data_IF_342187205860
#
_entry.id   IF_342187205860
#
_cell.length_a   1.000
_cell.length_b   1.000
_cell.length_c   1.000
_cell.angle_alpha   90.00
_cell.angle_beta   90.00
_cell.angle_gamma   90.00
#
_symmetry.space_group_name_H-M   'P 1'
#
loop_
_entity.id
_entity.type
_entity.pdbx_description
1 polymer ?
2 non-polymer ?
3 water ?
#
# COMPACT_ATOMS: atom_id res chain seq x y z
N UNK A 10 24.92 19.17 -19.78
CA UNK A 10 23.48 19.46 -19.78
C UNK A 10 22.73 18.34 -20.47
N UNK A 11 22.41 17.25 -19.72
CA UNK A 11 21.49 16.33 -20.41
C UNK A 11 20.04 16.78 -20.22
N UNK A 12 19.69 17.96 -20.75
CA UNK A 12 18.37 18.53 -20.52
C UNK A 12 17.33 17.95 -21.49
N UNK A 13 16.20 17.50 -20.95
CA UNK A 13 15.19 16.82 -21.76
C UNK A 13 13.79 17.38 -21.47
N UNK A 14 13.31 18.26 -22.35
CA UNK A 14 12.01 18.90 -22.16
C UNK A 14 11.16 18.87 -23.42
N UNK A 15 9.85 18.78 -23.25
CA UNK A 15 8.91 18.76 -24.37
C UNK A 15 7.90 19.89 -24.27
N UNK A 16 7.93 20.62 -23.16
CA UNK A 16 6.97 21.69 -22.91
C UNK A 16 7.41 23.01 -23.52
N UNK A 17 6.62 23.49 -24.47
CA UNK A 17 6.95 24.72 -25.18
C UNK A 17 5.66 25.36 -25.65
N UNK A 18 5.71 26.64 -26.00
CA UNK A 18 4.51 27.28 -26.50
C UNK A 18 4.43 27.00 -27.99
N UNK A 19 3.57 26.05 -28.34
CA UNK A 19 3.32 25.71 -29.73
C UNK A 19 1.86 25.91 -30.07
N UNK A 20 1.04 26.15 -29.04
CA UNK A 20 -0.40 26.24 -29.21
C UNK A 20 -0.86 27.63 -29.63
N UNK A 21 -1.81 27.67 -30.56
CA UNK A 21 -2.44 28.91 -30.97
C UNK A 21 -3.93 28.69 -31.22
N UNK A 22 -4.73 29.69 -30.92
CA UNK A 22 -6.17 29.61 -31.15
C UNK A 22 -6.58 30.61 -32.23
N UNK A 23 -7.24 30.11 -33.27
CA UNK A 23 -7.60 30.95 -34.41
C UNK A 23 -8.96 31.62 -34.23
N UNK A 24 -9.98 30.83 -33.90
CA UNK A 24 -11.32 31.36 -33.75
C UNK A 24 -11.59 31.92 -32.37
N UNK A 25 -12.87 32.02 -32.03
CA UNK A 25 -13.27 32.45 -30.70
C UNK A 25 -13.60 31.25 -29.83
N UNK A 26 -13.51 31.43 -28.52
CA UNK A 26 -13.88 30.38 -27.59
C UNK A 26 -15.39 30.34 -27.41
N UNK A 27 -15.96 29.15 -27.43
CA UNK A 27 -17.37 28.99 -27.10
C UNK A 27 -17.49 28.82 -25.60
N UNK A 28 -18.43 29.56 -25.01
CA UNK A 28 -18.60 29.61 -23.56
C UNK A 28 -19.64 28.59 -23.13
N UNK A 29 -19.28 27.78 -22.15
CA UNK A 29 -20.17 26.77 -21.61
C UNK A 29 -20.26 26.89 -20.10
N UNK A 30 -21.36 26.41 -19.55
CA UNK A 30 -21.53 26.35 -18.11
C UNK A 30 -21.63 24.91 -17.65
N UNK A 31 -20.93 24.58 -16.57
CA UNK A 31 -21.04 23.27 -15.95
C UNK A 31 -22.50 23.00 -15.60
N UNK A 32 -22.89 21.74 -15.54
CA UNK A 32 -24.25 21.43 -15.11
C UNK A 32 -24.35 21.57 -13.60
N UNK A 33 -25.57 21.80 -13.12
CA UNK A 33 -25.85 22.04 -11.70
C UNK A 33 -25.11 21.05 -10.80
N UNK A 34 -24.87 19.85 -11.32
CA UNK A 34 -23.99 18.93 -10.63
C UNK A 34 -22.56 19.47 -10.65
N UNK A 35 -21.91 19.54 -11.81
CA UNK A 35 -20.45 19.69 -11.82
C UNK A 35 -19.96 20.94 -11.08
N UNK A 36 -20.81 21.96 -11.01
CA UNK A 36 -20.40 23.15 -10.30
C UNK A 36 -20.14 22.81 -8.83
N UNK A 37 -21.00 21.99 -8.26
CA UNK A 37 -20.80 21.50 -6.89
C UNK A 37 -19.57 20.60 -6.77
N UNK A 38 -19.39 19.71 -7.74
CA UNK A 38 -18.27 18.75 -7.73
C UNK A 38 -16.92 19.45 -7.81
N UNK A 39 -16.85 20.47 -8.66
CA UNK A 39 -15.62 21.25 -8.85
C UNK A 39 -15.35 22.16 -7.65
N UNK A 40 -16.43 22.77 -7.19
CA UNK A 40 -16.49 23.60 -6.00
C UNK A 40 -15.94 22.81 -4.79
N UNK A 41 -16.58 21.66 -4.54
CA UNK A 41 -16.27 20.77 -3.41
C UNK A 41 -14.81 20.31 -3.35
N UNK A 42 -14.35 19.69 -4.45
CA UNK A 42 -12.99 19.16 -4.61
C UNK A 42 -11.97 20.25 -4.35
N UNK A 43 -12.29 21.48 -4.77
CA UNK A 43 -11.51 22.64 -4.31
C UNK A 43 -11.69 22.99 -2.83
N UNK A 44 -12.94 23.14 -2.38
CA UNK A 44 -13.21 23.57 -1.01
C UNK A 44 -12.91 22.64 0.19
N UNK A 45 -13.35 21.38 0.12
CA UNK A 45 -13.27 20.50 1.29
C UNK A 45 -12.67 19.10 1.11
N UNK A 46 -12.40 18.73 -0.14
CA UNK A 46 -12.08 17.36 -0.52
C UNK A 46 -10.69 16.89 -0.07
N UNK A 47 -9.70 17.77 -0.19
CA UNK A 47 -8.31 17.42 0.11
C UNK A 47 -7.78 18.16 1.33
N UNK A 48 -7.15 17.43 2.23
CA UNK A 48 -6.65 18.01 3.48
C UNK A 48 -5.51 19.00 3.24
N UNK A 49 -4.60 18.69 2.32
CA UNK A 49 -3.54 19.61 1.92
C UNK A 49 -3.41 19.75 0.40
N UNK A 50 -3.34 20.99 -0.04
CA UNK A 50 -3.39 21.36 -1.47
C UNK A 50 -2.39 20.64 -2.39
N UNK A 51 -1.17 20.42 -1.90
CA UNK A 51 -0.08 19.87 -2.72
C UNK A 51 -0.47 18.61 -3.49
N UNK A 52 -1.41 17.86 -2.94
CA UNK A 52 -1.85 16.61 -3.55
C UNK A 52 -2.42 16.79 -4.95
N UNK A 53 -2.65 18.03 -5.37
CA UNK A 53 -3.12 18.24 -6.74
C UNK A 53 -2.05 17.70 -7.70
N UNK A 54 -0.79 17.97 -7.38
CA UNK A 54 0.33 17.44 -8.14
C UNK A 54 0.23 15.92 -8.23
N UNK A 55 -0.16 15.31 -7.12
CA UNK A 55 -0.33 13.87 -7.04
C UNK A 55 -1.41 13.37 -7.98
N UNK A 56 -2.52 14.10 -8.07
CA UNK A 56 -3.66 13.64 -8.84
C UNK A 56 -3.39 13.74 -10.33
N UNK A 57 -2.98 14.93 -10.78
CA UNK A 57 -2.66 15.18 -12.17
C UNK A 57 -1.66 14.16 -12.71
N UNK A 58 -0.55 14.01 -12.00
CA UNK A 58 0.45 12.99 -12.34
C UNK A 58 -0.22 11.64 -12.53
N UNK A 59 -1.06 11.25 -11.57
CA UNK A 59 -1.77 9.99 -11.66
C UNK A 59 -2.58 9.93 -12.95
N UNK A 60 -3.31 10.99 -13.24
CA UNK A 60 -4.05 11.08 -14.48
C UNK A 60 -3.10 10.90 -15.67
N UNK A 61 -1.98 11.62 -15.62
CA UNK A 61 -0.98 11.55 -16.68
C UNK A 61 -0.50 10.12 -16.88
N UNK A 62 -0.47 9.35 -15.79
CA UNK A 62 -0.07 7.96 -15.88
C UNK A 62 -1.13 7.19 -16.64
N UNK A 63 -2.38 7.32 -16.20
CA UNK A 63 -3.49 6.55 -16.76
C UNK A 63 -3.58 6.72 -18.27
N UNK A 64 -3.67 7.98 -18.71
CA UNK A 64 -3.66 8.31 -20.13
C UNK A 64 -2.55 7.53 -20.84
N UNK A 65 -1.33 7.66 -20.31
CA UNK A 65 -0.18 7.02 -20.92
C UNK A 65 -0.42 5.52 -21.05
N UNK A 66 -0.89 4.91 -19.96
CA UNK A 66 -1.19 3.48 -19.98
C UNK A 66 -2.16 3.19 -21.13
N UNK A 67 -3.24 3.95 -21.18
CA UNK A 67 -4.29 3.73 -22.16
C UNK A 67 -3.75 3.88 -23.58
N UNK A 68 -2.72 4.69 -23.75
CA UNK A 68 -2.10 4.81 -25.05
C UNK A 68 -1.29 3.57 -25.34
N UNK A 69 -0.45 3.18 -24.39
CA UNK A 69 0.47 2.07 -24.57
C UNK A 69 -0.32 0.79 -24.83
N UNK A 70 -1.42 0.62 -24.11
CA UNK A 70 -2.30 -0.51 -24.30
C UNK A 70 -2.84 -0.56 -25.73
N UNK A 71 -3.24 0.60 -26.23
CA UNK A 71 -3.83 0.69 -27.57
C UNK A 71 -2.82 0.24 -28.62
N UNK A 72 -1.75 1.02 -28.75
CA UNK A 72 -0.69 0.78 -29.73
C UNK A 72 -0.20 -0.67 -29.73
N UNK A 73 0.26 -1.14 -28.58
CA UNK A 73 0.76 -2.50 -28.43
C UNK A 73 -0.28 -3.52 -28.92
N UNK A 74 -1.54 -3.26 -28.66
CA UNK A 74 -2.61 -4.17 -29.08
C UNK A 74 -2.74 -4.19 -30.60
N UNK A 75 -2.60 -3.03 -31.23
CA UNK A 75 -2.73 -2.94 -32.68
C UNK A 75 -1.41 -3.29 -33.38
N UNK A 76 -0.38 -3.57 -32.59
CA UNK A 76 0.91 -3.95 -33.13
C UNK A 76 1.70 -2.77 -33.65
N UNK A 77 1.31 -1.56 -33.22
CA UNK A 77 1.98 -0.35 -33.65
C UNK A 77 3.18 -0.02 -32.75
N UNK A 78 4.16 0.65 -33.32
CA UNK A 78 5.36 1.04 -32.58
C UNK A 78 5.03 2.08 -31.51
N UNK A 79 5.90 2.18 -30.51
CA UNK A 79 5.67 3.09 -29.39
C UNK A 79 6.45 4.39 -29.53
N UNK A 80 5.76 5.52 -29.31
CA UNK A 80 6.41 6.82 -29.26
C UNK A 80 6.96 7.08 -27.87
N UNK A 81 7.57 8.24 -27.66
CA UNK A 81 8.08 8.57 -26.34
C UNK A 81 6.92 8.81 -25.36
N UNK A 82 6.81 7.92 -24.38
CA UNK A 82 5.78 8.07 -23.37
C UNK A 82 6.47 8.68 -22.18
N UNK A 83 6.06 9.89 -21.84
CA UNK A 83 6.67 10.61 -20.73
C UNK A 83 5.71 11.56 -20.02
N UNK A 84 6.03 11.89 -18.77
CA UNK A 84 5.32 12.93 -18.04
C UNK A 84 6.29 14.06 -17.73
N UNK A 85 5.88 15.29 -18.03
CA UNK A 85 6.76 16.44 -17.83
C UNK A 85 6.11 17.52 -16.96
N UNK A 86 6.89 18.03 -16.03
CA UNK A 86 6.44 19.12 -15.16
C UNK A 86 7.33 20.33 -15.35
N UNK A 87 6.73 21.52 -15.38
CA UNK A 87 7.48 22.76 -15.57
C UNK A 87 7.02 23.83 -14.59
N UNK A 88 7.94 24.34 -13.78
CA UNK A 88 7.62 25.45 -12.89
C UNK A 88 8.15 26.76 -13.48
N UNK A 89 7.44 27.85 -13.22
CA UNK A 89 7.86 29.17 -13.69
C UNK A 89 7.57 30.23 -12.65
N UNK A 90 8.63 30.89 -12.18
CA UNK A 90 8.53 31.87 -11.10
C UNK A 90 8.03 33.22 -11.61
N UNK A 91 8.56 33.64 -12.77
CA UNK A 91 8.22 34.94 -13.34
C UNK A 91 6.76 35.00 -13.77
N UNK A 92 6.22 33.87 -14.21
CA UNK A 92 4.83 33.79 -14.63
C UNK A 92 3.95 33.21 -13.53
N UNK A 93 4.59 32.65 -12.50
CA UNK A 93 3.90 32.08 -11.38
C UNK A 93 3.01 30.91 -11.76
N UNK A 94 3.53 30.04 -12.63
CA UNK A 94 2.72 28.93 -13.13
C UNK A 94 3.36 27.57 -12.89
N UNK A 95 2.52 26.55 -12.78
CA UNK A 95 3.00 25.17 -12.80
C UNK A 95 2.29 24.42 -13.93
N UNK A 96 3.06 23.63 -14.68
CA UNK A 96 2.57 23.00 -15.89
C UNK A 96 2.81 21.49 -15.87
N UNK A 97 1.84 20.72 -16.33
CA UNK A 97 2.04 19.28 -16.46
C UNK A 97 1.54 18.76 -17.81
N UNK A 98 2.45 18.21 -18.60
CA UNK A 98 2.11 17.67 -19.90
C UNK A 98 2.40 16.18 -19.97
N UNK A 99 1.48 15.45 -20.60
CA UNK A 99 1.65 14.04 -20.92
C UNK A 99 1.24 13.84 -22.37
N UNK A 100 1.99 13.00 -23.09
CA UNK A 100 1.70 12.74 -24.49
C UNK A 100 0.69 11.61 -24.65
N UNK A 101 0.30 11.01 -23.52
CA UNK A 101 -0.54 9.83 -23.52
C UNK A 101 -1.68 9.92 -24.53
N UNK A 102 -2.71 9.12 -24.31
CA UNK A 102 -3.92 9.25 -25.11
C UNK A 102 -4.56 10.58 -24.72
N UNK A 103 -5.27 11.20 -25.65
CA UNK A 103 -5.79 12.52 -25.40
C UNK A 103 -7.27 12.54 -25.09
N UNK A 104 -7.86 13.72 -25.23
CA UNK A 104 -9.29 13.88 -25.02
C UNK A 104 -9.94 14.39 -26.29
N UNK A 105 -10.99 13.72 -26.73
CA UNK A 105 -11.78 14.20 -27.86
C UNK A 105 -12.54 15.44 -27.42
N UNK A 106 -13.13 16.15 -28.38
CA UNK A 106 -13.90 17.35 -28.07
C UNK A 106 -15.06 17.03 -27.13
N UNK A 107 -15.69 15.90 -27.37
CA UNK A 107 -16.80 15.42 -26.55
C UNK A 107 -16.40 15.30 -25.08
N UNK A 108 -15.24 14.68 -24.84
CA UNK A 108 -14.74 14.47 -23.49
C UNK A 108 -14.48 15.79 -22.78
N UNK A 109 -13.90 16.74 -23.50
CA UNK A 109 -13.59 18.05 -22.95
C UNK A 109 -14.87 18.83 -22.59
N UNK A 110 -15.85 18.78 -23.48
CA UNK A 110 -17.08 19.55 -23.30
C UNK A 110 -17.90 19.06 -22.10
N UNK A 111 -18.12 17.76 -22.00
CA UNK A 111 -18.95 17.20 -20.94
C UNK A 111 -18.10 16.64 -19.80
N UNK A 142 -11.54 8.43 -15.28
CA UNK A 142 -10.49 9.11 -14.53
C UNK A 142 -10.97 9.51 -13.14
N UNK A 143 -11.98 10.37 -13.08
CA UNK A 143 -12.56 10.77 -11.81
C UNK A 143 -12.66 12.26 -11.62
N UNK A 144 -12.27 12.72 -10.44
CA UNK A 144 -12.37 14.13 -10.08
C UNK A 144 -11.01 14.74 -9.74
N UNK A 145 -9.96 13.93 -9.86
CA UNK A 145 -8.62 14.36 -9.52
C UNK A 145 -8.22 15.67 -10.15
N UNK A 146 -8.50 15.82 -11.44
CA UNK A 146 -8.17 17.03 -12.18
C UNK A 146 -8.62 18.30 -11.47
N UNK A 147 -9.87 18.30 -11.01
CA UNK A 147 -10.46 19.50 -10.43
C UNK A 147 -9.77 19.94 -9.14
N UNK A 148 -8.96 19.05 -8.56
CA UNK A 148 -8.17 19.42 -7.38
C UNK A 148 -7.21 20.56 -7.72
N UNK A 149 -6.94 20.73 -9.01
CA UNK A 149 -6.11 21.83 -9.48
C UNK A 149 -6.66 23.19 -9.06
N UNK A 150 -7.96 23.26 -8.83
CA UNK A 150 -8.58 24.52 -8.46
C UNK A 150 -8.45 24.81 -6.97
N UNK A 151 -7.70 23.97 -6.26
CA UNK A 151 -7.33 24.27 -4.89
C UNK A 151 -6.25 25.32 -4.86
N UNK A 152 -5.55 25.49 -5.98
CA UNK A 152 -4.35 26.33 -6.01
C UNK A 152 -4.31 27.33 -7.17
N UNK A 153 -5.39 27.44 -7.94
CA UNK A 153 -5.33 28.20 -9.19
C UNK A 153 -6.35 29.33 -9.31
N UNK A 154 -5.90 30.46 -9.85
CA UNK A 154 -6.80 31.52 -10.30
C UNK A 154 -7.54 31.04 -11.53
N UNK A 155 -6.79 30.44 -12.45
CA UNK A 155 -7.34 29.94 -13.70
C UNK A 155 -6.55 28.74 -14.21
N UNK A 156 -7.23 27.87 -14.94
CA UNK A 156 -6.63 26.67 -15.50
C UNK A 156 -6.79 26.67 -17.02
N UNK A 157 -5.66 26.48 -17.69
CA UNK A 157 -5.57 26.50 -19.15
C UNK A 157 -5.06 25.17 -19.67
N UNK A 158 -5.88 24.48 -20.45
CA UNK A 158 -5.59 23.11 -20.86
C UNK A 158 -5.61 22.94 -22.37
N UNK A 159 -4.64 22.21 -22.90
CA UNK A 159 -4.65 21.85 -24.31
C UNK A 159 -4.59 20.33 -24.43
N UNK A 160 -5.48 19.77 -25.24
CA UNK A 160 -5.50 18.31 -25.38
C UNK A 160 -5.79 17.87 -26.81
N UNK A 161 -5.24 16.71 -27.14
CA UNK A 161 -5.52 16.06 -28.41
C UNK A 161 -5.68 14.58 -28.15
N UNK A 162 -6.67 13.99 -28.79
CA UNK A 162 -6.82 12.53 -28.76
C UNK A 162 -5.82 11.83 -29.69
N UNK A 163 -5.46 10.61 -29.32
CA UNK A 163 -4.52 9.81 -30.09
C UNK A 163 -5.19 9.21 -31.32
N UNK A 164 -6.52 9.33 -31.38
CA UNK A 164 -7.27 8.86 -32.53
C UNK A 164 -6.79 9.59 -33.79
N UNK A 165 -6.64 8.85 -34.89
CA UNK A 165 -6.13 9.41 -36.15
C UNK A 165 -6.94 10.60 -36.64
N UNK A 166 -6.26 11.66 -37.07
CA UNK A 166 -6.90 12.85 -37.58
C UNK A 166 -7.72 13.59 -36.54
N UNK A 167 -7.29 13.52 -35.29
CA UNK A 167 -7.97 14.25 -34.22
C UNK A 167 -7.49 15.69 -34.14
N UNK A 168 -8.40 16.59 -33.78
CA UNK A 168 -8.06 17.99 -33.63
C UNK A 168 -7.66 18.32 -32.20
N UNK A 169 -6.82 19.33 -32.04
CA UNK A 169 -6.42 19.80 -30.73
C UNK A 169 -7.39 20.84 -30.22
N UNK A 170 -7.53 20.93 -28.90
CA UNK A 170 -8.47 21.87 -28.31
C UNK A 170 -7.91 22.57 -27.07
N UNK A 171 -8.38 23.79 -26.88
CA UNK A 171 -8.10 24.60 -25.70
C UNK A 171 -9.34 24.69 -24.81
N UNK A 172 -9.11 24.50 -23.51
CA UNK A 172 -10.12 24.52 -22.47
C UNK A 172 -9.68 25.50 -21.39
N UNK A 173 -10.50 26.50 -21.10
CA UNK A 173 -10.12 27.51 -20.10
C UNK A 173 -11.16 27.59 -19.00
N UNK A 174 -10.71 27.74 -17.75
CA UNK A 174 -11.65 27.85 -16.62
C UNK A 174 -11.19 28.78 -15.51
N UNK A 175 -12.15 29.48 -14.88
CA UNK A 175 -11.89 30.28 -13.69
C UNK A 175 -12.42 29.58 -12.44
N UNK A 176 -12.88 28.35 -12.62
CA UNK A 176 -13.55 27.57 -11.60
C UNK A 176 -14.97 28.04 -11.36
N UNK A 177 -15.33 29.16 -11.97
CA UNK A 177 -16.63 29.79 -11.82
C UNK A 177 -17.82 28.84 -11.94
N UNK A 178 -17.89 28.15 -13.07
CA UNK A 178 -19.14 27.61 -13.52
C UNK A 178 -19.13 27.91 -15.00
N UNK A 179 -18.18 28.74 -15.41
CA UNK A 179 -17.97 29.07 -16.83
C UNK A 179 -16.63 28.53 -17.35
N UNK A 180 -16.67 27.65 -18.34
CA UNK A 180 -15.44 27.26 -19.04
C UNK A 180 -15.56 27.54 -20.53
N UNK A 181 -14.43 27.52 -21.23
CA UNK A 181 -14.40 27.88 -22.63
C UNK A 181 -13.70 26.81 -23.47
N UNK A 182 -14.27 26.51 -24.64
CA UNK A 182 -13.65 25.55 -25.54
C UNK A 182 -13.39 26.17 -26.91
N UNK A 183 -12.17 26.01 -27.43
CA UNK A 183 -11.87 26.48 -28.78
C UNK A 183 -10.96 25.49 -29.48
N UNK A 184 -11.01 25.45 -30.81
CA UNK A 184 -10.10 24.59 -31.55
C UNK A 184 -8.72 25.20 -31.61
N UNK A 185 -7.72 24.43 -31.19
CA UNK A 185 -6.35 24.93 -31.14
C UNK A 185 -5.45 24.20 -32.12
N UNK A 186 -4.42 24.90 -32.58
CA UNK A 186 -3.38 24.30 -33.42
C UNK A 186 -2.11 24.15 -32.61
N UNK A 187 -1.18 23.32 -33.09
CA UNK A 187 0.09 23.12 -32.40
C UNK A 187 -0.06 22.39 -31.08
N UNK A 188 -1.12 21.57 -30.98
CA UNK A 188 -1.31 20.75 -29.80
C UNK A 188 -0.74 19.35 -30.03
N UNK A 189 0.20 18.96 -29.17
CA UNK A 189 0.78 17.63 -29.25
C UNK A 189 -0.22 16.60 -28.74
N UNK A 190 -0.15 15.38 -29.29
CA UNK A 190 -0.97 14.28 -28.80
C UNK A 190 -0.75 14.11 -27.30
N UNK A 191 -1.84 14.02 -26.56
CA UNK A 191 -1.77 13.97 -25.11
C UNK A 191 -2.42 15.19 -24.49
N UNK A 192 -2.12 15.45 -23.22
CA UNK A 192 -2.76 16.56 -22.51
C UNK A 192 -1.74 17.49 -21.87
N UNK A 193 -1.94 18.80 -22.06
CA UNK A 193 -1.09 19.80 -21.43
C UNK A 193 -1.92 20.70 -20.52
N UNK A 194 -1.60 20.70 -19.23
CA UNK A 194 -2.34 21.49 -18.26
C UNK A 194 -1.50 22.61 -17.69
N UNK A 195 -1.93 23.85 -17.93
CA UNK A 195 -1.24 25.02 -17.43
C UNK A 195 -2.01 25.65 -16.27
N UNK A 196 -1.39 25.65 -15.10
CA UNK A 196 -2.01 26.19 -13.89
C UNK A 196 -1.39 27.52 -13.50
N UNK A 197 -2.23 28.57 -13.54
CA UNK A 197 -1.83 29.88 -13.05
C UNK A 197 -2.20 29.99 -11.57
N UNK A 198 -1.23 29.68 -10.72
CA UNK A 198 -1.43 29.64 -9.27
C UNK A 198 -1.98 30.95 -8.74
N UNK A 199 -2.93 30.86 -7.80
CA UNK A 199 -3.39 32.04 -7.08
C UNK A 199 -2.24 32.58 -6.24
N UNK A 200 -2.40 33.78 -5.68
CA UNK A 200 -1.23 34.48 -5.15
C UNK A 200 -0.63 33.93 -3.84
N UNK A 201 -1.39 33.16 -3.05
CA UNK A 201 -0.84 32.54 -1.84
C UNK A 201 -0.21 31.17 -2.14
N UNK A 202 -0.34 30.72 -3.39
CA UNK A 202 0.16 29.39 -3.78
C UNK A 202 1.34 29.46 -4.75
N UNK A 203 2.08 30.57 -4.77
CA UNK A 203 3.24 30.69 -5.65
C UNK A 203 4.36 29.72 -5.28
N UNK A 204 4.23 29.06 -4.14
CA UNK A 204 5.22 28.10 -3.68
C UNK A 204 5.35 26.91 -4.63
N UNK A 205 4.26 26.56 -5.30
CA UNK A 205 4.26 25.46 -6.25
C UNK A 205 4.78 25.92 -7.60
N UNK A 206 5.33 27.13 -7.63
CA UNK A 206 6.04 27.63 -8.79
C UNK A 206 7.54 27.48 -8.57
N UNK A 207 7.90 27.04 -7.36
CA UNK A 207 9.29 26.82 -7.00
C UNK A 207 9.71 25.39 -7.31
N UNK A 208 10.84 25.24 -7.99
CA UNK A 208 11.33 23.93 -8.42
C UNK A 208 11.56 22.98 -7.25
N UNK A 209 12.22 23.47 -6.20
CA UNK A 209 12.54 22.65 -5.04
C UNK A 209 11.28 22.07 -4.38
N UNK A 210 10.33 22.95 -4.09
CA UNK A 210 9.06 22.57 -3.48
C UNK A 210 8.36 21.43 -4.23
N UNK A 211 8.12 21.67 -5.52
CA UNK A 211 7.45 20.71 -6.38
C UNK A 211 8.25 19.40 -6.47
N UNK A 212 9.57 19.51 -6.52
CA UNK A 212 10.46 18.35 -6.44
C UNK A 212 10.13 17.49 -5.22
N UNK A 213 10.09 18.15 -4.07
CA UNK A 213 9.77 17.47 -2.81
C UNK A 213 8.41 16.78 -2.86
N UNK A 214 7.40 17.49 -3.33
CA UNK A 214 6.05 16.92 -3.45
C UNK A 214 6.06 15.67 -4.33
N UNK A 215 6.70 15.79 -5.48
CA UNK A 215 6.85 14.70 -6.44
C UNK A 215 7.47 13.46 -5.82
N UNK A 216 8.65 13.62 -5.23
CA UNK A 216 9.33 12.47 -4.63
C UNK A 216 8.52 11.90 -3.48
N UNK A 217 7.73 12.75 -2.83
CA UNK A 217 6.85 12.31 -1.75
C UNK A 217 5.79 11.35 -2.26
N UNK A 218 4.93 11.83 -3.17
CA UNK A 218 3.77 11.03 -3.56
C UNK A 218 3.94 10.19 -4.83
N UNK A 219 4.82 10.66 -5.71
CA UNK A 219 4.88 10.20 -7.11
C UNK A 219 6.14 9.45 -7.53
N UNK A 220 6.93 8.98 -6.57
CA UNK A 220 8.22 8.36 -6.89
C UNK A 220 8.09 7.12 -7.76
N UNK A 221 7.07 6.31 -7.50
CA UNK A 221 6.91 5.00 -8.13
C UNK A 221 6.06 5.03 -9.40
N UNK A 222 5.97 6.20 -10.04
CA UNK A 222 5.21 6.34 -11.28
C UNK A 222 5.70 5.38 -12.35
N UNK A 223 4.77 4.83 -13.14
CA UNK A 223 5.09 3.79 -14.11
C UNK A 223 5.78 4.32 -15.37
N UNK A 224 5.62 5.60 -15.64
CA UNK A 224 6.22 6.21 -16.83
C UNK A 224 7.26 7.25 -16.44
N UNK A 225 8.29 7.45 -17.29
CA UNK A 225 9.36 8.43 -17.04
C UNK A 225 8.82 9.83 -16.72
N UNK A 226 9.27 10.39 -15.60
CA UNK A 226 8.79 11.68 -15.15
C UNK A 226 9.90 12.71 -15.07
N UNK A 227 9.69 13.85 -15.71
CA UNK A 227 10.70 14.90 -15.77
C UNK A 227 10.20 16.19 -15.12
N UNK A 228 11.08 16.87 -14.39
CA UNK A 228 10.79 18.19 -13.86
C UNK A 228 11.80 19.20 -14.40
N UNK A 229 11.29 20.23 -15.06
CA UNK A 229 12.12 21.27 -15.67
C UNK A 229 13.27 20.71 -16.51
N UNK A 230 13.01 19.59 -17.18
CA UNK A 230 13.99 18.98 -18.06
C UNK A 230 14.79 17.85 -17.43
N UNK A 231 14.65 17.67 -16.13
CA UNK A 231 15.47 16.69 -15.42
C UNK A 231 14.67 15.48 -14.92
N UNK A 232 15.19 14.29 -15.17
CA UNK A 232 14.56 13.06 -14.70
C UNK A 232 14.54 13.02 -13.17
N UNK A 233 13.38 12.71 -12.61
CA UNK A 233 13.19 12.78 -11.17
C UNK A 233 12.74 11.49 -10.50
N UNK A 234 12.49 10.42 -11.28
CA UNK A 234 11.95 9.18 -10.73
C UNK A 234 12.74 7.96 -11.19
N UNK A 235 12.78 6.93 -10.35
CA UNK A 235 13.56 5.74 -10.70
C UNK A 235 13.15 4.48 -9.94
N UNK A 236 12.29 4.60 -8.94
CA UNK A 236 11.91 3.43 -8.14
C UNK A 236 10.77 2.66 -8.78
N UNK A 237 10.87 1.33 -8.73
CA UNK A 237 9.93 0.45 -9.40
C UNK A 237 8.89 -0.12 -8.43
N UNK A 238 7.62 0.11 -8.72
CA UNK A 238 6.53 -0.39 -7.89
C UNK A 238 6.43 -1.91 -8.00
N UNK A 239 7.38 -2.60 -7.38
CA UNK A 239 7.51 -4.05 -7.53
C UNK A 239 6.34 -4.83 -6.96
N UNK A 240 5.48 -4.18 -6.18
CA UNK A 240 4.32 -4.85 -5.61
C UNK A 240 3.26 -5.11 -6.67
N UNK A 241 3.36 -4.38 -7.78
CA UNK A 241 2.43 -4.55 -8.89
C UNK A 241 2.80 -5.71 -9.79
N UNK A 242 4.07 -6.13 -9.72
CA UNK A 242 4.56 -7.21 -10.56
C UNK A 242 3.92 -8.56 -10.22
N UNK A 243 4.16 -9.53 -11.09
CA UNK A 243 3.83 -10.92 -10.81
C UNK A 243 4.84 -11.42 -9.78
N UNK A 244 4.35 -11.97 -8.65
CA UNK A 244 5.22 -12.52 -7.60
C UNK A 244 6.30 -13.44 -8.14
N UNK A 245 6.01 -14.14 -9.23
CA UNK A 245 6.96 -15.03 -9.87
C UNK A 245 8.02 -14.31 -10.71
N UNK A 246 7.88 -13.00 -10.87
CA UNK A 246 8.86 -12.25 -11.65
C UNK A 246 9.79 -11.45 -10.75
N UNK A 247 9.27 -11.05 -9.59
CA UNK A 247 10.08 -10.38 -8.58
C UNK A 247 11.07 -11.35 -7.95
N UNK A 248 12.36 -10.99 -7.94
CA UNK A 248 13.34 -11.84 -7.29
C UNK A 248 14.28 -11.09 -6.34
N UNK A 249 15.00 -11.87 -5.55
CA UNK A 249 15.63 -11.46 -4.29
C UNK A 249 16.19 -10.03 -4.18
N UNK A 250 17.05 -9.63 -5.13
CA UNK A 250 17.72 -8.34 -5.02
C UNK A 250 16.72 -7.17 -5.00
N UNK A 251 15.62 -7.32 -5.72
CA UNK A 251 14.56 -6.33 -5.76
C UNK A 251 13.81 -6.23 -4.43
N UNK A 252 13.38 -7.39 -3.92
CA UNK A 252 12.71 -7.45 -2.62
C UNK A 252 13.60 -6.85 -1.53
N UNK A 253 14.91 -7.10 -1.64
CA UNK A 253 15.86 -6.56 -0.67
C UNK A 253 15.95 -5.04 -0.76
N UNK A 254 16.11 -4.52 -1.98
CA UNK A 254 16.11 -3.07 -2.17
C UNK A 254 14.85 -2.41 -1.59
N UNK A 255 13.70 -2.88 -2.04
CA UNK A 255 12.42 -2.32 -1.62
C UNK A 255 12.24 -2.40 -0.11
N UNK A 256 12.64 -3.53 0.48
CA UNK A 256 12.59 -3.69 1.93
C UNK A 256 13.41 -2.61 2.61
N UNK A 257 14.63 -2.41 2.13
CA UNK A 257 15.50 -1.39 2.70
C UNK A 257 14.89 0.01 2.57
N UNK A 258 14.26 0.28 1.43
CA UNK A 258 13.63 1.59 1.23
C UNK A 258 12.47 1.81 2.20
N UNK A 259 11.49 0.92 2.18
CA UNK A 259 10.28 1.12 2.98
C UNK A 259 10.52 1.01 4.48
N UNK A 260 11.48 0.20 4.89
CA UNK A 260 11.73 0.00 6.31
C UNK A 260 12.85 0.92 6.81
N UNK A 261 13.47 1.62 5.86
CA UNK A 261 14.63 2.46 6.16
C UNK A 261 15.67 1.67 6.95
N UNK A 262 15.96 0.47 6.47
CA UNK A 262 16.85 -0.45 7.16
C UNK A 262 18.01 -0.86 6.26
N UNK A 263 19.04 -1.44 6.87
CA UNK A 263 20.24 -1.84 6.13
C UNK A 263 20.42 -3.35 6.11
N UNK A 264 19.49 -4.08 6.72
CA UNK A 264 19.56 -5.53 6.75
C UNK A 264 18.71 -6.15 5.66
N UNK A 265 18.35 -7.42 5.85
CA UNK A 265 17.55 -8.15 4.88
C UNK A 265 16.24 -8.63 5.50
N UNK A 266 15.21 -8.87 4.67
CA UNK A 266 13.98 -9.43 5.23
C UNK A 266 14.11 -10.94 5.43
N UNK A 267 13.86 -11.40 6.65
CA UNK A 267 13.91 -12.84 6.92
C UNK A 267 12.67 -13.50 6.33
N UNK A 268 11.58 -12.75 6.22
CA UNK A 268 10.36 -13.28 5.61
C UNK A 268 9.79 -12.32 4.55
N UNK A 269 9.30 -12.88 3.45
CA UNK A 269 8.69 -12.09 2.39
C UNK A 269 7.38 -12.70 1.90
N UNK A 270 6.31 -11.92 1.94
CA UNK A 270 5.00 -12.33 1.45
C UNK A 270 4.48 -11.35 0.40
N UNK A 271 4.42 -11.79 -0.85
CA UNK A 271 3.87 -10.99 -1.93
C UNK A 271 2.43 -11.42 -2.18
N UNK A 272 1.48 -10.58 -1.78
CA UNK A 272 0.07 -10.97 -1.74
C UNK A 272 -0.82 -10.13 -2.65
N UNK A 273 -1.51 -10.79 -3.58
CA UNK A 273 -2.40 -10.12 -4.52
C UNK A 273 -3.78 -10.77 -4.55
N UNK A 274 -4.83 -9.95 -4.48
CA UNK A 274 -6.20 -10.48 -4.60
C UNK A 274 -7.18 -9.53 -5.28
N UNK A 275 -8.14 -10.11 -5.99
CA UNK A 275 -9.30 -9.40 -6.51
C UNK A 275 -10.56 -10.01 -5.91
N UNK A 276 -10.42 -11.16 -5.28
CA UNK A 276 -11.56 -11.94 -4.80
C UNK A 276 -12.35 -11.21 -3.69
N UNK A 277 -11.67 -10.74 -2.63
CA UNK A 277 -12.49 -9.91 -1.74
C UNK A 277 -12.47 -8.44 -2.16
N UNK A 278 -11.36 -7.76 -1.89
CA UNK A 278 -11.15 -6.39 -2.35
C UNK A 278 -9.93 -6.36 -3.25
N UNK A 279 -9.56 -5.18 -3.73
CA UNK A 279 -8.37 -5.02 -4.55
C UNK A 279 -7.11 -4.89 -3.70
N UNK A 280 -6.22 -5.88 -3.77
CA UNK A 280 -5.00 -5.83 -2.95
C UNK A 280 -3.73 -6.20 -3.73
N UNK A 281 -2.77 -5.28 -3.72
CA UNK A 281 -1.41 -5.53 -4.18
C UNK A 281 -0.44 -5.17 -3.06
N UNK A 282 0.06 -6.17 -2.33
CA UNK A 282 0.87 -5.87 -1.16
C UNK A 282 2.15 -6.70 -1.06
N UNK A 283 3.12 -6.14 -0.34
CA UNK A 283 4.32 -6.90 0.03
C UNK A 283 4.61 -6.70 1.52
N UNK A 284 4.82 -7.82 2.22
CA UNK A 284 5.10 -7.78 3.64
C UNK A 284 6.45 -8.42 3.96
N UNK A 285 7.23 -7.75 4.81
CA UNK A 285 8.56 -8.20 5.18
C UNK A 285 8.70 -8.36 6.68
N UNK A 286 9.41 -9.41 7.08
CA UNK A 286 9.88 -9.56 8.45
C UNK A 286 11.40 -9.47 8.47
N UNK A 287 11.92 -8.43 9.13
CA UNK A 287 13.34 -8.08 9.25
C UNK A 287 14.21 -9.20 9.84
N UNK A 288 15.48 -9.23 9.43
CA UNK A 288 16.44 -10.18 9.97
C UNK A 288 16.73 -9.86 11.43
N UNK A 289 16.83 -8.57 11.73
CA UNK A 289 17.16 -8.11 13.07
C UNK A 289 15.94 -8.17 13.99
N UNK A 290 16.18 -8.43 15.28
CA UNK A 290 15.11 -8.41 16.27
C UNK A 290 14.71 -6.97 16.61
N UNK A 291 13.47 -6.77 17.09
CA UNK A 291 12.98 -5.43 17.43
C UNK A 291 13.91 -4.67 18.36
N UNK A 303 6.43 1.51 9.77
CA UNK A 303 5.34 0.56 9.51
C UNK A 303 4.96 0.54 8.03
N UNK A 304 3.82 -0.08 7.74
CA UNK A 304 3.39 -0.29 6.36
C UNK A 304 2.94 1.00 5.68
N UNK A 305 3.37 1.19 4.44
CA UNK A 305 2.95 2.33 3.63
C UNK A 305 1.68 2.01 2.85
N UNK A 306 0.78 2.99 2.79
CA UNK A 306 -0.49 2.83 2.07
C UNK A 306 -0.48 3.53 0.72
N UNK A 307 -0.42 2.73 -0.35
CA UNK A 307 -0.47 3.26 -1.70
C UNK A 307 -1.80 2.93 -2.37
N UNK A 308 -2.12 3.70 -3.40
CA UNK A 308 -3.21 3.39 -4.31
C UNK A 308 -2.72 3.58 -5.74
N UNK A 309 -2.77 2.52 -6.55
CA UNK A 309 -2.40 2.62 -7.96
C UNK A 309 -1.00 3.22 -8.11
N UNK A 310 -0.09 2.86 -7.22
CA UNK A 310 1.27 3.38 -7.26
C UNK A 310 1.34 4.84 -6.80
N UNK A 311 0.28 5.30 -6.15
CA UNK A 311 0.21 6.69 -5.69
C UNK A 311 0.10 6.74 -4.16
N UNK A 312 1.06 7.43 -3.52
CA UNK A 312 1.12 7.46 -2.07
C UNK A 312 -0.10 8.14 -1.44
N UNK A 313 -0.84 7.40 -0.60
CA UNK A 313 -1.98 7.96 0.12
C UNK A 313 -1.57 8.36 1.54
N UNK A 314 -0.95 7.43 2.25
CA UNK A 314 -0.64 7.64 3.66
C UNK A 314 0.76 7.19 4.07
N UNK A 315 1.28 7.83 5.12
CA UNK A 315 2.59 7.49 5.67
C UNK A 315 2.48 7.08 7.14
N UNK A 316 3.14 5.98 7.50
CA UNK A 316 3.12 5.49 8.87
C UNK A 316 1.69 5.19 9.34
N UNK A 317 0.88 4.64 8.44
CA UNK A 317 -0.52 4.33 8.76
C UNK A 317 -0.62 3.27 9.86
N UNK A 318 -1.54 3.49 10.80
CA UNK A 318 -1.66 2.62 11.97
C UNK A 318 -2.86 1.67 12.01
N UNK A 319 -3.66 1.58 10.96
CA UNK A 319 -4.87 0.77 11.06
C UNK A 319 -4.97 -0.30 9.96
N UNK A 320 -4.08 -0.24 8.98
CA UNK A 320 -4.04 -1.24 7.91
C UNK A 320 -3.82 -2.64 8.48
N UNK A 321 -2.92 -2.74 9.44
CA UNK A 321 -2.66 -4.00 10.13
C UNK A 321 -3.03 -3.90 11.59
N UNK A 322 -3.42 -5.03 12.21
CA UNK A 322 -3.60 -5.05 13.66
C UNK A 322 -2.31 -4.65 14.35
N UNK A 323 -2.42 -3.99 15.50
CA UNK A 323 -1.26 -3.44 16.18
C UNK A 323 -0.22 -4.50 16.50
N UNK A 324 -0.68 -5.72 16.78
CA UNK A 324 0.25 -6.79 17.12
C UNK A 324 1.09 -7.19 15.91
N UNK A 325 0.69 -6.73 14.74
CA UNK A 325 1.45 -6.96 13.51
C UNK A 325 2.22 -5.71 13.09
N UNK A 326 2.49 -4.83 14.04
CA UNK A 326 3.17 -3.56 13.76
C UNK A 326 4.65 -3.77 13.46
N UNK A 327 5.14 -5.00 13.63
CA UNK A 327 6.53 -5.32 13.35
C UNK A 327 6.73 -5.59 11.85
N UNK A 328 5.63 -5.82 11.15
CA UNK A 328 5.65 -6.06 9.71
C UNK A 328 6.06 -4.79 8.96
N UNK A 329 6.89 -4.93 7.94
CA UNK A 329 7.25 -3.79 7.10
C UNK A 329 6.75 -3.98 5.68
N UNK A 330 6.67 -2.91 4.90
CA UNK A 330 6.29 -3.05 3.50
C UNK A 330 5.17 -2.17 3.01
N UNK A 331 4.44 -2.65 2.01
CA UNK A 331 3.47 -1.80 1.32
C UNK A 331 2.12 -2.50 1.09
N UNK A 332 1.05 -1.73 1.17
CA UNK A 332 -0.28 -2.21 0.80
C UNK A 332 -0.90 -1.25 -0.22
N UNK A 333 -1.28 -1.79 -1.38
CA UNK A 333 -1.83 -0.98 -2.45
C UNK A 333 -3.25 -1.40 -2.79
N UNK A 334 -4.18 -0.46 -2.75
CA UNK A 334 -5.59 -0.77 -2.99
C UNK A 334 -6.33 0.38 -3.66
N UNK A 335 -7.31 0.03 -4.51
CA UNK A 335 -8.10 1.03 -5.22
C UNK A 335 -9.35 1.40 -4.43
N UNK A 336 -9.55 0.74 -3.29
CA UNK A 336 -10.73 0.94 -2.47
C UNK A 336 -10.42 1.91 -1.34
N UNK A 337 -10.13 3.14 -1.74
CA UNK A 337 -9.58 4.16 -0.87
C UNK A 337 -10.27 5.49 -1.14
N UNK A 338 -10.47 6.32 -0.09
CA UNK A 338 -11.13 7.64 -0.19
C UNK A 338 -10.90 8.43 -1.48
N UNK A 349 -10.04 7.63 8.29
CA UNK A 349 -9.80 6.22 8.53
C UNK A 349 -10.86 5.64 9.48
N UNK A 350 -12.11 5.63 9.04
CA UNK A 350 -13.20 5.07 9.82
C UNK A 350 -13.45 3.60 9.54
N UNK A 351 -13.46 3.23 8.26
CA UNK A 351 -13.72 1.84 7.88
C UNK A 351 -12.75 1.30 6.84
N UNK A 352 -11.51 1.10 7.24
CA UNK A 352 -10.51 0.45 6.39
C UNK A 352 -10.33 -0.98 6.88
N UNK A 353 -11.19 -1.38 7.81
CA UNK A 353 -10.99 -2.60 8.59
C UNK A 353 -11.22 -3.91 7.83
N UNK A 354 -11.91 -3.85 6.68
CA UNK A 354 -12.05 -5.05 5.84
C UNK A 354 -10.67 -5.55 5.51
N UNK A 355 -9.88 -4.62 5.00
CA UNK A 355 -8.50 -4.84 4.65
C UNK A 355 -7.73 -5.37 5.85
N UNK A 356 -7.98 -4.81 7.02
CA UNK A 356 -7.26 -5.24 8.22
C UNK A 356 -7.52 -6.70 8.56
N UNK A 357 -8.77 -7.11 8.46
CA UNK A 357 -9.13 -8.50 8.74
C UNK A 357 -8.54 -9.43 7.68
N UNK A 358 -8.71 -9.07 6.41
CA UNK A 358 -8.17 -9.86 5.32
C UNK A 358 -6.65 -10.07 5.47
N UNK A 359 -5.95 -8.98 5.77
CA UNK A 359 -4.51 -9.02 5.92
C UNK A 359 -4.07 -9.77 7.18
N UNK A 360 -4.85 -9.67 8.24
CA UNK A 360 -4.53 -10.41 9.46
C UNK A 360 -4.63 -11.90 9.20
N UNK A 361 -5.72 -12.32 8.55
CA UNK A 361 -5.91 -13.73 8.24
C UNK A 361 -4.84 -14.24 7.27
N UNK A 362 -4.53 -13.43 6.25
CA UNK A 362 -3.53 -13.81 5.26
C UNK A 362 -2.14 -13.93 5.87
N UNK A 363 -1.81 -13.04 6.79
CA UNK A 363 -0.50 -13.06 7.44
C UNK A 363 -0.38 -14.23 8.42
N UNK A 364 -1.43 -14.45 9.21
CA UNK A 364 -1.46 -15.61 10.10
C UNK A 364 -1.28 -16.89 9.29
N UNK A 365 -2.05 -17.02 8.21
CA UNK A 365 -1.94 -18.16 7.32
C UNK A 365 -0.51 -18.30 6.79
N UNK A 366 0.08 -17.17 6.39
CA UNK A 366 1.44 -17.15 5.88
C UNK A 366 2.42 -17.75 6.88
N UNK A 367 2.39 -17.26 8.11
CA UNK A 367 3.31 -17.74 9.15
C UNK A 367 3.07 -19.20 9.49
N UNK A 368 1.80 -19.61 9.57
CA UNK A 368 1.46 -21.01 9.79
C UNK A 368 2.08 -21.89 8.71
N UNK A 369 2.04 -21.41 7.46
CA UNK A 369 2.63 -22.14 6.36
C UNK A 369 4.16 -22.08 6.39
N UNK A 370 4.70 -21.05 7.04
CA UNK A 370 6.14 -20.93 7.19
C UNK A 370 6.66 -21.96 8.16
N UNK A 371 5.88 -22.22 9.21
CA UNK A 371 6.28 -23.17 10.24
C UNK A 371 6.37 -24.61 9.72
N UNK A 372 5.76 -24.87 8.58
CA UNK A 372 5.73 -26.22 8.01
C UNK A 372 6.88 -26.46 7.02
N UNK A 373 7.09 -25.52 6.10
CA UNK A 373 8.17 -25.67 5.12
C UNK A 373 9.55 -25.54 5.79
N UNK A 374 9.61 -24.82 6.91
CA UNK A 374 10.83 -24.73 7.69
C UNK A 374 10.47 -24.72 9.19
N UNK A 375 11.22 -25.49 9.97
CA UNK A 375 10.91 -25.65 11.39
C UNK A 375 11.72 -24.72 12.29
N UNK A 376 13.03 -24.68 12.09
CA UNK A 376 13.91 -23.94 13.01
C UNK A 376 13.96 -22.44 12.72
N UNK A 377 13.82 -22.06 11.45
CA UNK A 377 13.76 -20.65 11.09
C UNK A 377 12.55 -20.01 11.76
N UNK A 378 11.43 -20.73 11.74
CA UNK A 378 10.24 -20.25 12.42
C UNK A 378 10.43 -20.29 13.93
N UNK A 379 11.29 -21.19 14.41
CA UNK A 379 11.58 -21.25 15.83
C UNK A 379 12.27 -19.95 16.27
N UNK A 380 13.27 -19.53 15.51
CA UNK A 380 13.93 -18.26 15.80
C UNK A 380 12.95 -17.10 15.64
N UNK A 381 12.09 -17.18 14.63
CA UNK A 381 11.07 -16.15 14.43
C UNK A 381 10.18 -15.99 15.66
N UNK A 382 9.70 -17.10 16.19
CA UNK A 382 8.87 -17.09 17.39
C UNK A 382 9.67 -16.58 18.58
N UNK A 383 10.96 -16.89 18.60
CA UNK A 383 11.82 -16.43 19.68
C UNK A 383 11.93 -14.90 19.68
N UNK A 384 12.01 -14.32 18.49
CA UNK A 384 12.26 -12.88 18.38
C UNK A 384 10.99 -12.03 18.32
N UNK A 385 9.87 -12.64 17.95
CA UNK A 385 8.63 -11.88 17.75
C UNK A 385 7.43 -12.44 18.51
N UNK A 386 7.64 -13.45 19.34
CA UNK A 386 6.57 -14.06 20.10
C UNK A 386 5.85 -13.07 21.00
N UNK A 387 6.59 -12.04 21.41
CA UNK A 387 6.05 -10.90 22.15
C UNK A 387 4.76 -10.38 21.53
N UNK A 388 4.84 -10.01 20.26
CA UNK A 388 3.71 -9.43 19.55
C UNK A 388 2.54 -10.38 19.42
N UNK A 389 2.85 -11.67 19.36
CA UNK A 389 1.82 -12.68 19.18
C UNK A 389 1.04 -12.90 20.47
N UNK A 390 1.76 -13.01 21.58
CA UNK A 390 1.14 -13.08 22.90
C UNK A 390 0.31 -11.84 23.17
N UNK A 391 0.91 -10.69 22.90
CA UNK A 391 0.25 -9.39 23.07
C UNK A 391 -1.04 -9.32 22.26
N UNK A 392 -0.98 -9.78 21.02
CA UNK A 392 -2.14 -9.83 20.15
C UNK A 392 -3.23 -10.73 20.70
N UNK A 393 -2.83 -11.89 21.22
CA UNK A 393 -3.77 -12.83 21.81
C UNK A 393 -4.50 -12.22 23.00
N UNK A 394 -3.74 -11.63 23.92
CA UNK A 394 -4.33 -11.05 25.12
C UNK A 394 -5.17 -9.81 24.79
N UNK A 395 -4.82 -9.13 23.69
CA UNK A 395 -5.51 -7.90 23.31
C UNK A 395 -6.87 -8.17 22.65
N UNK A 396 -6.91 -9.12 21.73
CA UNK A 396 -8.11 -9.38 20.93
C UNK A 396 -9.31 -9.78 21.80
N UNK A 397 -10.47 -9.21 21.47
CA UNK A 397 -11.68 -9.42 22.25
C UNK A 397 -12.31 -10.80 22.00
N UNK A 398 -12.69 -11.06 20.76
CA UNK A 398 -13.36 -12.31 20.40
C UNK A 398 -12.40 -13.47 20.57
N UNK A 399 -12.95 -14.63 20.92
CA UNK A 399 -12.17 -15.78 21.33
C UNK A 399 -11.32 -16.38 20.22
N UNK A 400 -11.87 -16.50 19.02
CA UNK A 400 -11.16 -17.29 18.04
C UNK A 400 -10.20 -16.40 17.28
N UNK A 401 -10.30 -15.08 17.40
CA UNK A 401 -9.20 -14.23 16.93
C UNK A 401 -7.96 -14.57 17.79
N UNK A 402 -8.21 -14.66 19.09
CA UNK A 402 -7.23 -15.17 20.04
C UNK A 402 -6.67 -16.50 19.53
N UNK A 403 -7.55 -17.41 19.11
CA UNK A 403 -7.10 -18.76 18.72
C UNK A 403 -6.31 -18.82 17.39
N UNK A 404 -6.81 -18.10 16.37
CA UNK A 404 -6.04 -17.83 15.14
C UNK A 404 -4.63 -17.41 15.45
N UNK A 405 -4.51 -16.37 16.26
CA UNK A 405 -3.18 -15.88 16.59
C UNK A 405 -2.42 -16.92 17.40
N UNK A 406 -3.16 -17.73 18.17
CA UNK A 406 -2.57 -18.76 19.01
C UNK A 406 -2.03 -19.93 18.19
N UNK A 407 -2.46 -20.02 16.94
CA UNK A 407 -1.98 -21.07 16.05
C UNK A 407 -0.50 -20.87 15.69
N UNK A 408 0.04 -19.72 16.08
CA UNK A 408 1.42 -19.39 15.78
C UNK A 408 2.35 -19.69 16.95
N UNK A 409 1.77 -19.97 18.11
CA UNK A 409 2.55 -20.23 19.33
C UNK A 409 3.28 -21.57 19.29
N UNK A 410 4.53 -21.55 19.75
CA UNK A 410 5.35 -22.76 19.83
C UNK A 410 5.86 -23.00 21.24
N UNK A 411 5.63 -24.20 21.75
CA UNK A 411 6.06 -24.56 23.10
C UNK A 411 6.70 -25.95 23.13
N UNK A 412 7.60 -26.19 24.08
CA UNK A 412 8.18 -27.51 24.26
C UNK A 412 7.12 -28.48 24.79
N UNK A 413 7.36 -29.77 24.61
CA UNK A 413 6.40 -30.78 25.01
C UNK A 413 7.05 -31.91 25.78
N UNK A 414 6.25 -32.60 26.59
CA UNK A 414 6.72 -33.76 27.33
C UNK A 414 7.03 -34.91 26.37
N UNK A 415 6.38 -34.89 25.21
CA UNK A 415 6.54 -35.94 24.22
C UNK A 415 7.79 -35.75 23.38
N UNK A 416 8.06 -34.51 22.98
CA UNK A 416 9.15 -34.21 22.07
C UNK A 416 10.48 -34.02 22.81
N UNK A 417 11.61 -34.24 22.10
CA UNK A 417 12.93 -34.06 22.73
C UNK A 417 13.16 -32.62 23.18
N UNK A 418 13.85 -32.46 24.30
CA UNK A 418 14.15 -31.14 24.85
C UNK A 418 14.90 -30.29 23.84
N UNK A 419 14.23 -29.23 23.36
CA UNK A 419 14.82 -28.36 22.36
C UNK A 419 13.89 -28.14 21.18
N UNK A 420 12.88 -29.00 21.06
CA UNK A 420 11.92 -28.90 19.97
C UNK A 420 10.62 -28.22 20.44
N UNK A 421 9.93 -27.59 19.50
CA UNK A 421 8.70 -26.85 19.81
C UNK A 421 7.48 -27.46 19.13
N UNK A 422 6.30 -27.14 19.66
CA UNK A 422 5.05 -27.66 19.13
C UNK A 422 3.94 -26.62 19.20
N UNK A 423 3.11 -26.57 18.17
CA UNK A 423 1.92 -25.72 18.17
C UNK A 423 0.79 -26.39 18.96
N UNK A 424 -0.26 -25.63 19.24
CA UNK A 424 -1.40 -26.16 19.98
C UNK A 424 -2.18 -27.19 19.18
N UNK A 425 -2.39 -26.87 17.90
CA UNK A 425 -3.20 -27.69 17.01
C UNK A 425 -2.55 -29.05 16.86
N UNK A 426 -1.22 -29.07 16.89
CA UNK A 426 -0.48 -30.32 16.89
C UNK A 426 -0.86 -31.09 18.14
N UNK A 427 -1.05 -30.36 19.24
CA UNK A 427 -1.40 -30.96 20.52
C UNK A 427 -2.75 -31.68 20.47
N UNK A 428 -3.69 -31.12 19.71
CA UNK A 428 -5.01 -31.71 19.55
C UNK A 428 -4.88 -33.09 18.93
N UNK A 429 -3.94 -33.24 18.00
CA UNK A 429 -3.84 -34.49 17.25
C UNK A 429 -3.51 -35.68 18.15
N UNK A 430 -2.51 -35.47 19.01
CA UNK A 430 -1.94 -36.50 19.86
C UNK A 430 -2.95 -37.05 20.86
N UNK A 431 -3.78 -36.18 21.41
CA UNK A 431 -4.69 -36.64 22.45
C UNK A 431 -5.60 -37.71 21.88
N UNK A 432 -5.77 -38.80 22.62
CA UNK A 432 -6.73 -39.82 22.21
C UNK A 432 -7.89 -39.77 23.19
N UNK A 433 -9.07 -39.43 22.68
CA UNK A 433 -10.25 -39.29 23.52
C UNK A 433 -10.06 -38.04 24.37
N UNK A 434 -10.89 -37.91 25.42
CA UNK A 434 -10.69 -36.89 26.42
C UNK A 434 -10.60 -35.47 25.90
N UNK A 435 -11.41 -35.13 24.92
CA UNK A 435 -11.46 -33.76 24.42
C UNK A 435 -11.93 -32.87 25.56
N UNK A 436 -11.33 -31.69 25.69
CA UNK A 436 -11.70 -30.80 26.79
C UNK A 436 -10.58 -30.80 27.83
N UNK A 437 -9.37 -31.14 27.41
CA UNK A 437 -8.22 -31.01 28.27
C UNK A 437 -6.99 -30.73 27.41
N UNK A 438 -6.31 -29.63 27.71
CA UNK A 438 -4.99 -29.37 27.16
C UNK A 438 -4.10 -29.20 28.38
N UNK A 439 -3.00 -29.93 28.44
CA UNK A 439 -2.20 -29.88 29.66
C UNK A 439 -0.91 -29.09 29.52
N UNK A 440 -0.69 -28.15 30.45
CA UNK A 440 0.51 -27.33 30.44
C UNK A 440 1.11 -27.11 31.83
N UNK A 441 2.42 -26.89 31.86
CA UNK A 441 3.15 -26.57 33.09
C UNK A 441 4.26 -25.56 32.81
N UNK A 442 4.37 -24.54 33.65
CA UNK A 442 5.44 -23.56 33.52
C UNK A 442 6.46 -23.73 34.64
N UNK A 443 7.74 -23.80 34.27
CA UNK A 443 8.81 -23.99 35.24
C UNK A 443 10.09 -23.33 34.72
N UNK A 444 11.02 -22.99 35.64
CA UNK A 444 12.33 -22.41 35.32
C UNK A 444 13.00 -23.00 34.07
N UNK A 445 13.08 -24.32 33.98
CA UNK A 445 13.63 -24.95 32.78
C UNK A 445 13.08 -26.35 32.52
N UNK A 446 13.51 -26.95 31.42
CA UNK A 446 12.99 -28.26 31.02
C UNK A 446 13.30 -29.33 32.06
N UNK A 447 14.52 -29.31 32.59
CA UNK A 447 14.92 -30.28 33.59
C UNK A 447 14.10 -30.14 34.84
N UNK A 448 13.86 -28.90 35.25
CA UNK A 448 13.05 -28.63 36.43
C UNK A 448 11.61 -29.10 36.24
N UNK A 449 11.08 -28.88 35.05
CA UNK A 449 9.71 -29.27 34.73
C UNK A 449 9.54 -30.78 34.79
N UNK A 450 10.54 -31.50 34.28
CA UNK A 450 10.48 -32.96 34.23
C UNK A 450 10.36 -33.59 35.62
N UNK A 451 11.12 -33.07 36.57
CA UNK A 451 11.11 -33.58 37.93
C UNK A 451 9.79 -33.42 38.62
N UNK A 452 9.12 -32.30 38.36
CA UNK A 452 8.00 -31.90 39.20
C UNK A 452 6.97 -33.02 39.27
N UNK A 453 6.52 -33.30 40.49
CA UNK A 453 5.64 -34.45 40.76
C UNK A 453 4.30 -34.36 40.07
N UNK A 454 3.70 -33.18 40.04
CA UNK A 454 2.33 -33.06 39.53
C UNK A 454 2.30 -33.65 38.13
N UNK A 455 3.36 -33.40 37.36
CA UNK A 455 3.53 -34.03 36.07
C UNK A 455 3.65 -35.54 36.24
N UNK A 456 4.36 -35.97 37.28
CA UNK A 456 4.60 -37.39 37.51
C UNK A 456 3.33 -38.22 37.38
N UNK A 457 2.22 -37.71 37.89
CA UNK A 457 0.95 -38.40 37.72
C UNK A 457 0.66 -38.46 36.23
N UNK A 458 0.94 -37.36 35.54
CA UNK A 458 0.76 -37.25 34.10
C UNK A 458 1.68 -38.21 33.35
N UNK A 459 2.91 -38.36 33.84
CA UNK A 459 3.91 -39.18 33.16
C UNK A 459 3.46 -40.63 33.08
N UNK A 460 2.86 -41.13 34.16
CA UNK A 460 2.29 -42.46 34.16
C UNK A 460 0.84 -42.46 33.68
N UNK A 461 0.34 -41.24 33.39
CA UNK A 461 -0.93 -40.99 32.71
C UNK A 461 -1.09 -41.40 31.22
N UNK A 462 -0.04 -41.19 30.43
CA UNK A 462 -0.11 -41.38 28.98
C UNK A 462 -0.65 -40.14 28.27
N UNK A 463 -0.76 -39.03 29.01
CA UNK A 463 -1.23 -37.78 28.43
C UNK A 463 -0.10 -36.73 28.40
N UNK A 464 0.13 -36.15 27.23
CA UNK A 464 1.19 -35.17 27.03
C UNK A 464 0.95 -33.85 27.75
N UNK A 465 2.02 -33.24 28.23
CA UNK A 465 1.96 -31.92 28.85
C UNK A 465 2.92 -30.94 28.18
N UNK A 466 2.47 -29.71 27.95
CA UNK A 466 3.32 -28.67 27.36
C UNK A 466 4.20 -28.01 28.43
N UNK A 467 5.33 -27.46 28.00
CA UNK A 467 6.26 -26.81 28.93
C UNK A 467 6.51 -25.34 28.58
N UNK A 468 6.17 -24.45 29.51
CA UNK A 468 6.52 -23.04 29.39
C UNK A 468 7.63 -22.74 30.39
N UNK A 469 8.44 -21.72 30.11
CA UNK A 469 9.54 -21.38 31.01
C UNK A 469 9.53 -19.90 31.39
N UNK A 470 8.51 -19.18 30.93
CA UNK A 470 8.35 -17.78 31.26
C UNK A 470 6.92 -17.50 31.69
N UNK A 471 6.76 -16.57 32.63
CA UNK A 471 5.43 -16.28 33.15
C UNK A 471 4.52 -15.69 32.09
N UNK A 472 5.08 -14.99 31.10
CA UNK A 472 4.22 -14.36 30.10
C UNK A 472 3.60 -15.41 29.17
N UNK A 473 4.30 -16.53 28.98
CA UNK A 473 3.75 -17.63 28.22
C UNK A 473 2.56 -18.25 28.94
N UNK A 474 2.71 -18.44 30.26
CA UNK A 474 1.63 -19.02 31.05
C UNK A 474 0.45 -18.06 31.17
N UNK A 475 0.73 -16.77 31.33
CA UNK A 475 -0.33 -15.77 31.42
C UNK A 475 -1.10 -15.72 30.10
N UNK A 476 -0.36 -15.77 28.99
CA UNK A 476 -0.98 -15.85 27.68
C UNK A 476 -1.89 -17.08 27.60
N UNK A 477 -1.37 -18.22 28.03
CA UNK A 477 -2.12 -19.48 27.97
C UNK A 477 -3.35 -19.47 28.89
N UNK A 478 -3.27 -18.71 29.98
CA UNK A 478 -4.37 -18.60 30.92
C UNK A 478 -5.46 -17.69 30.36
N UNK A 479 -5.05 -16.63 29.68
CA UNK A 479 -6.00 -15.74 29.02
C UNK A 479 -6.75 -16.50 27.94
N UNK A 480 -6.01 -17.09 27.01
CA UNK A 480 -6.58 -18.02 26.05
C UNK A 480 -7.04 -19.27 26.79
N UNK A 481 -8.17 -19.17 27.50
CA UNK A 481 -8.61 -20.26 28.36
C UNK A 481 -8.86 -21.56 27.59
N UNK A 482 -9.19 -21.42 26.30
CA UNK A 482 -9.57 -22.56 25.50
C UNK A 482 -9.02 -22.46 24.08
N UNK A 483 -8.53 -23.57 23.55
CA UNK A 483 -8.10 -23.66 22.17
C UNK A 483 -8.96 -24.72 21.49
N UNK A 484 -9.54 -24.38 20.34
CA UNK A 484 -10.47 -25.30 19.70
C UNK A 484 -11.59 -25.59 20.69
N UNK A 485 -11.86 -26.87 20.89
CA UNK A 485 -12.86 -27.32 21.87
C UNK A 485 -12.22 -27.83 23.17
N UNK A 486 -10.90 -27.69 23.29
CA UNK A 486 -10.17 -28.24 24.43
C UNK A 486 -9.64 -27.16 25.36
N UNK A 487 -9.86 -27.33 26.66
CA UNK A 487 -9.51 -26.29 27.64
C UNK A 487 -8.02 -26.30 27.96
N UNK A 488 -7.46 -25.11 28.23
CA UNK A 488 -6.07 -24.99 28.62
C UNK A 488 -5.94 -24.88 30.13
N UNK A 489 -5.68 -25.99 30.79
CA UNK A 489 -5.60 -25.98 32.24
C UNK A 489 -4.18 -26.39 32.69
N UNK A 490 -3.76 -25.84 33.82
CA UNK A 490 -2.42 -26.12 34.35
C UNK A 490 -2.42 -27.43 35.13
N UNK A 491 -1.34 -28.20 35.03
CA UNK A 491 -1.29 -29.52 35.65
C UNK A 491 -1.35 -29.45 37.18
N UNK A 492 -0.88 -28.34 37.75
CA UNK A 492 -1.09 -28.15 39.18
C UNK A 492 -2.34 -27.33 39.43
N UNK A 493 -3.21 -27.93 40.26
CA UNK A 493 -4.61 -27.58 40.51
C UNK A 493 -5.53 -28.30 39.54
X LIG B 1 -8.59 15.09 -16.59
X LIG B 1 -10.31 18.11 -18.33
X LIG B 1 -11.83 16.96 -16.83
X LIG B 1 -7.92 17.21 -18.53
X LIG B 1 -12.73 18.96 -18.10
X LIG B 1 -5.98 14.11 -18.16
X LIG B 1 -5.03 13.59 -18.93
X LIG B 1 -5.31 12.75 -19.94
X LIG B 1 -6.59 12.39 -20.18
X LIG B 1 -7.65 12.92 -19.38
X LIG B 1 -7.30 13.81 -18.33
X LIG B 1 -9.11 12.82 -19.32
X LIG B 1 -9.51 13.60 -18.29
X LIG B 1 -8.48 14.17 -17.71
X LIG B 1 -9.65 16.15 -17.01
X LIG B 1 -9.33 17.15 -17.94
X LIG B 1 -11.59 17.98 -17.75
X LIG B 1 -10.86 16.08 -16.50
X LIG B 1 -10.01 19.12 -19.28
X LIG B 1 -9.56 20.34 -18.76
X LIG B 1 -6.96 11.29 -21.50
X LIG B 1 -3.68 13.94 -18.69
#
# INVERSE_FOLDING_TARGET
STQTAEDKEEPLHSIISSTESVQGSTSKHEFQAETKKLLDIVARSLYSEKEVFIRELISNASDALEKLRHKLVSDGQALPEMEIHLQTNAEKGTITIQDTGIGMTQEELVSNLGTIARSGSKAFLDALQNQAEASSKIIGQFGVGFYSAFMVADRVEVYSRSAAPGSLGYQWLSDGSGVFEIAEASGVRTGTKIIIHLKSDCKEFSSEARVRDVVTKYSNFVSFPLYLNGRRMNTLQAIWMMDPKDVREWQHEEFYRYVAQAHDKPRYTLHYKTDAPLNIRSIFYVPDMKPSMFDVSRELGSSVALYSRKVLIQTKATDILPKWLRFIRGVVDSEDIPLNLSRELLQESALIRKLRDVLQQRLIKFFIDQSKKDAEKYAKFFEDYGLFMREGIVTATEQEVKEDIAKLLRYESSALPSGQLTSLSEYASRMRAGTRNIYYLCAPNRHLAEHSPYYEAMKKKDTEVLFCFEQFDELTLLHLREFDKKKLISVETDIVVDHYKE
8M9 C10 C13 C15 C17 C20 N01 C02 N03 C04 C05 C06 C07 N08 N09 C11 C12 C14 N16 O18 C19 CL1 N22
#
